data_IF_195643676066
#
_entry.id   IF_195643676066
#
_cell.length_a   1.000
_cell.length_b   1.000
_cell.length_c   1.000
_cell.angle_alpha   90.00
_cell.angle_beta   90.00
_cell.angle_gamma   90.00
#
_symmetry.space_group_name_H-M   'P 1'
#
loop_
_entity.id
_entity.type
_entity.pdbx_description
1 polymer ?
#
# COMPACT_ATOMS: atom_id res chain seq x y z
N UNK A 1 -4.96 -10.03 -5.51
CA UNK A 1 -5.25 -9.87 -6.64
C UNK A 1 -7.34 -9.42 -5.95
N UNK A 2 -8.02 -10.36 -5.34
CA UNK A 2 -9.64 -10.36 -5.23
C UNK A 2 -9.90 -8.96 -4.73
N UNK A 3 -8.56 -8.36 -4.06
CA UNK A 3 -9.25 -7.06 -3.47
C UNK A 3 -9.42 -6.03 -3.85
N UNK A 4 -7.84 -6.20 -5.14
CA UNK A 4 -7.74 -5.53 -6.32
C UNK A 4 -8.96 -5.41 -7.37
N UNK A 5 -9.20 -6.66 -7.46
CA UNK A 5 -10.47 -6.55 -8.55
C UNK A 5 -11.98 -6.18 -7.72
N UNK A 6 -11.86 -6.45 -6.54
CA UNK A 6 -13.37 -5.45 -6.04
C UNK A 6 -12.97 -4.37 -5.97
N UNK A 7 -12.37 -3.75 -5.48
CA UNK A 7 -11.89 -2.08 -5.80
C UNK A 7 -11.83 -1.50 -7.47
N UNK A 8 -11.55 -2.15 -8.42
CA UNK A 8 -11.83 -1.76 -9.45
C UNK A 8 -13.14 -2.02 -10.00
N UNK A 9 -14.38 -3.00 -9.34
CA UNK A 9 -15.24 -3.42 -9.82
C UNK A 9 -16.50 -1.99 -8.93
N UNK A 10 -15.90 -2.21 -7.92
CA UNK A 10 -16.18 -0.48 -7.22
C UNK A 10 -16.34 0.81 -7.61
N UNK A 11 -15.48 1.06 -8.30
CA UNK A 11 -15.11 2.04 -9.18
C UNK A 11 -15.77 2.19 -10.45
N UNK A 12 -15.56 1.40 -10.94
CA UNK A 12 -16.81 1.07 -12.09
C UNK A 12 -18.49 0.93 -11.69
N UNK A 13 -18.88 0.50 -10.51
CA UNK A 13 -20.20 0.60 -10.19
C UNK A 13 -20.25 2.18 -9.53
N UNK A 14 -19.31 2.92 -9.45
CA UNK A 14 -19.48 4.61 -8.81
C UNK A 14 -19.42 5.15 -9.78
N UNK A 15 -18.56 5.05 -11.23
CA UNK A 15 -18.71 5.74 -12.16
C UNK A 15 -19.97 5.76 -12.83
N UNK A 16 -20.79 3.92 -12.91
CA UNK A 16 -22.06 4.02 -13.61
C UNK A 16 -22.96 4.56 -12.95
N UNK A 17 -23.25 4.82 -11.32
CA UNK A 17 -23.80 5.47 -10.66
C UNK A 17 -23.68 6.91 -10.32
N UNK A 18 -22.65 8.04 -10.69
CA UNK A 18 -22.61 9.00 -10.89
C UNK A 18 -22.86 9.54 -12.78
N UNK A 19 -22.79 8.46 -13.77
CA UNK A 19 -23.26 8.77 -15.00
C UNK A 19 -25.07 8.56 -14.84
N UNK A 20 -25.04 7.87 -14.22
CA UNK A 20 -27.05 7.90 -13.59
C UNK A 20 -27.13 8.84 -12.98
N UNK A 21 -27.09 9.12 -11.84
CA UNK A 21 -27.01 10.52 -11.28
C UNK A 21 -27.17 11.67 -12.53
N UNK A 22 -26.08 11.94 -13.26
CA UNK A 22 -26.12 12.96 -14.08
C UNK A 22 -26.91 13.38 -15.47
N UNK A 23 -27.61 11.79 -15.94
CA UNK A 23 -28.43 11.81 -17.01
C UNK A 23 -29.40 11.92 -15.63
N UNK A 24 -30.21 12.06 -14.63
CA UNK A 24 -31.03 12.61 -14.25
C UNK A 24 -31.31 13.62 -13.61
N UNK A 25 -30.15 14.52 -14.09
CA UNK A 25 -30.34 15.99 -13.99
C UNK A 25 -30.65 17.03 -15.01
N UNK A 26 -30.41 16.14 -16.47
CA UNK A 26 -31.19 16.45 -17.84
C UNK A 26 -32.51 16.53 -17.89
N UNK A 27 -33.46 15.81 -17.75
CA UNK A 27 -34.64 16.16 -17.52
C UNK A 27 -35.42 15.40 -16.17
N UNK A 28 -36.45 16.67 -15.62
CA UNK A 28 -37.19 16.20 -14.50
C UNK A 28 -38.09 15.24 -14.75
N UNK A 29 -38.64 15.10 -16.04
CA UNK A 29 -39.92 14.72 -16.30
C UNK A 29 -39.68 13.09 -17.23
N UNK A 30 -38.60 12.56 -17.41
CA UNK A 30 -38.41 11.43 -17.83
C UNK A 30 -37.17 10.74 -16.64
N UNK A 31 -37.55 9.64 -16.59
CA UNK A 31 -37.04 8.70 -15.34
C UNK A 31 -35.75 8.68 -15.66
N UNK A 32 -34.91 8.30 -15.05
CA UNK A 32 -33.12 7.48 -15.01
C UNK A 32 -33.00 7.04 -16.76
N UNK A 33 -32.19 7.31 -17.25
CA UNK A 33 -31.61 6.66 -18.15
C UNK A 33 -32.30 4.70 -18.44
N UNK A 34 -32.86 4.16 -18.61
CA UNK A 34 -33.30 3.12 -18.58
C UNK A 34 -32.09 2.49 -19.39
N UNK A 35 -31.26 2.74 -20.33
CA UNK A 35 -29.82 2.00 -20.68
C UNK A 35 -28.88 1.92 -19.45
N UNK A 36 -28.96 3.12 -18.32
CA UNK A 36 -28.06 3.05 -17.40
C UNK A 36 -28.97 2.47 -15.99
N UNK A 37 -29.81 2.40 -15.73
CA UNK A 37 -30.53 1.51 -15.12
C UNK A 37 -30.08 0.50 -15.65
N UNK A 38 -30.12 -0.78 -16.74
CA UNK A 38 -29.89 -1.80 -17.08
C UNK A 38 -28.65 -2.05 -16.70
N UNK A 39 -27.62 -1.07 -17.41
CA UNK A 39 -25.71 -1.58 -17.05
C UNK A 39 -25.70 -1.32 -14.83
N UNK A 40 -26.71 -0.67 -14.68
CA UNK A 40 -26.35 -1.33 -13.10
C UNK A 40 -26.66 -2.37 -12.83
N UNK A 41 -28.12 -2.98 -13.01
CA UNK A 41 -28.50 -4.04 -12.97
C UNK A 41 -27.68 -4.93 -14.10
N UNK A 42 -26.94 -4.88 -14.56
CA UNK A 42 -26.17 -5.86 -15.54
C UNK A 42 -24.88 -5.93 -15.07
N UNK A 43 -24.57 -5.14 -14.20
CA UNK A 43 -23.21 -4.87 -12.92
C UNK A 43 -23.46 -5.43 -12.28
N UNK A 44 -24.26 -5.70 -11.41
CA UNK A 44 -25.21 -6.19 -10.77
C UNK A 44 -25.43 -7.90 -10.70
N UNK A 45 -25.70 -8.02 -11.63
CA UNK A 45 -25.79 -9.34 -11.97
C UNK A 45 -24.50 -10.35 -12.87
N UNK A 46 -23.99 -9.63 -13.71
CA UNK A 46 -22.81 -9.88 -14.19
C UNK A 46 -21.92 -10.22 -12.66
N UNK A 47 -21.35 -9.59 -11.70
CA UNK A 47 -20.38 -10.27 -10.29
C UNK A 47 -20.42 -12.05 -10.20
N UNK A 48 -21.37 -12.73 -10.03
CA UNK A 48 -21.33 -14.03 -10.31
C UNK A 48 -20.98 -14.68 -11.11
N UNK A 49 -21.31 -14.32 -12.29
CA UNK A 49 -21.05 -14.95 -13.66
C UNK A 49 -19.47 -14.27 -14.22
N UNK A 50 -18.97 -12.76 -13.30
CA UNK A 50 -17.91 -12.25 -13.86
C UNK A 50 -16.50 -12.88 -12.89
N UNK A 51 -16.58 -13.51 -11.63
CA UNK A 51 -15.70 -14.01 -11.25
C UNK A 51 -15.16 -15.01 -11.73
N UNK A 52 -16.00 -16.04 -12.53
CA UNK A 52 -15.60 -17.46 -13.12
C UNK A 52 -15.21 -16.54 -14.49
N UNK A 53 -15.64 -15.46 -15.39
CA UNK A 53 -15.30 -15.05 -16.57
C UNK A 53 -13.96 -14.00 -16.60
N UNK A 54 -13.93 -13.70 -15.17
CA UNK A 54 -12.45 -12.93 -14.86
C UNK A 54 -10.84 -13.72 -15.19
N UNK A 55 -11.49 -15.15 -14.89
CA UNK A 55 -10.61 -16.34 -14.71
C UNK A 55 -10.30 -16.53 -16.32
N UNK A 56 -11.15 -16.14 -17.01
CA UNK A 56 -11.63 -16.09 -18.79
C UNK A 56 -11.14 -15.18 -19.93
N UNK A 57 -11.03 -14.37 -19.40
CA UNK A 57 -11.41 -12.91 -19.87
C UNK A 57 -9.75 -12.23 -19.55
N UNK A 58 -9.08 -11.95 -20.50
CA UNK A 58 -8.98 -12.08 -22.23
C UNK A 58 -9.57 -10.81 -22.54
N UNK A 59 -10.26 -10.19 -21.64
CA UNK A 59 -11.12 -9.04 -22.38
C UNK A 59 -10.37 -8.00 -22.88
N UNK A 60 -10.32 -7.54 -24.08
CA UNK A 60 -9.93 -5.78 -24.74
C UNK A 60 -9.62 -5.03 -24.01
N UNK A 61 -10.51 -4.58 -23.22
CA UNK A 61 -10.16 -3.38 -22.51
C UNK A 61 -9.06 -3.18 -21.20
N UNK A 62 -8.39 -2.01 -21.91
CA UNK A 62 -6.91 -1.96 -20.75
C UNK A 62 -7.96 -1.35 -19.73
N UNK A 63 -7.23 -1.64 -18.24
CA UNK A 63 -7.99 -1.15 -17.66
C UNK A 63 -6.60 -0.49 -16.75
N UNK A 64 -6.94 0.88 -16.61
CA UNK A 64 -5.67 1.51 -16.05
C UNK A 64 -6.18 1.82 -14.35
N UNK A 65 -4.44 1.09 -13.97
CA UNK A 65 -4.20 0.92 -12.66
C UNK A 65 -2.63 1.60 -12.20
N UNK A 66 -3.69 2.74 -11.37
CA UNK A 66 -2.93 4.00 -10.49
C UNK A 66 -2.34 3.19 -9.61
N UNK A 67 -0.93 3.02 -9.78
CA UNK A 67 -0.20 2.68 -8.45
C UNK A 67 0.48 3.40 -7.64
N UNK A 68 0.10 4.48 -6.29
CA UNK A 68 1.55 5.10 -5.78
C UNK A 68 2.48 4.15 -5.34
N UNK A 69 3.44 3.91 -5.49
CA UNK A 69 4.55 3.23 -5.18
C UNK A 69 5.37 4.42 -4.09
N UNK A 70 5.51 3.99 -3.02
CA UNK A 70 6.66 4.60 -1.48
C UNK A 70 7.36 3.46 -1.43
N UNK A 71 8.77 4.35 -2.13
CA UNK A 71 9.91 3.27 -1.51
C UNK A 71 10.59 3.76 -0.61
N UNK A 72 10.08 2.77 0.69
CA UNK A 72 10.65 3.16 1.97
C UNK A 72 12.21 2.57 2.33
N UNK A 73 12.59 3.30 3.53
CA UNK A 73 13.91 3.02 4.12
C UNK A 73 14.67 2.21 4.02
N UNK A 74 15.22 1.95 2.51
CA UNK A 74 16.73 2.15 1.89
C UNK A 74 17.38 3.18 2.00
N UNK A 75 16.67 4.07 2.25
CA UNK A 75 16.73 5.49 2.13
C UNK A 75 17.40 6.90 3.28
N UNK A 76 17.21 6.37 4.62
CA UNK A 76 17.96 6.76 5.78
C UNK A 76 19.48 7.53 5.36
N UNK A 77 19.30 8.72 5.82
CA UNK A 77 20.64 9.48 5.54
C UNK A 77 21.35 8.92 6.96
N UNK A 78 22.61 8.34 6.46
CA UNK A 78 23.56 8.29 7.35
C UNK A 78 24.57 9.19 7.89
N UNK A 79 24.61 9.69 8.83
CA UNK A 79 25.51 10.41 9.29
C UNK A 79 27.24 10.31 9.48
N UNK A 80 27.37 8.89 9.40
CA UNK A 80 28.32 8.14 9.33
C UNK A 80 29.07 8.09 7.93
N UNK A 81 28.11 7.87 6.66
CA UNK A 81 28.65 7.90 5.42
C UNK A 81 29.39 8.93 5.39
N UNK A 82 30.56 8.28 4.27
CA UNK A 82 31.96 9.21 3.58
C UNK A 82 31.24 9.86 2.17
N UNK A 83 29.95 9.58 1.78
CA UNK A 83 29.16 10.06 1.08
C UNK A 83 28.60 11.54 1.06
N UNK A 84 28.40 12.62 0.28
CA UNK A 84 27.80 13.59 0.76
C UNK A 84 26.34 13.42 0.83
N UNK A 85 25.78 14.18 1.55
CA UNK A 85 23.74 14.23 1.19
C UNK A 85 23.43 13.86 0.07
N UNK A 86 23.95 14.63 -0.73
CA UNK A 86 23.51 14.77 -2.14
C UNK A 86 23.54 13.39 -2.72
N UNK A 87 24.85 13.01 -2.99
CA UNK A 87 25.38 11.43 -3.20
C UNK A 87 24.25 10.47 -2.64
N UNK A 88 24.25 10.46 -1.44
CA UNK A 88 22.99 9.56 -0.95
C UNK A 88 21.59 10.04 -1.11
N UNK A 89 21.19 10.95 -0.95
CA UNK A 89 19.86 11.31 -2.34
C UNK A 89 19.68 10.71 -3.41
N UNK A 90 20.90 11.09 -4.36
CA UNK A 90 20.87 10.62 -5.71
C UNK A 90 20.74 9.04 -5.92
N UNK A 91 21.92 8.26 -4.91
CA UNK A 91 21.54 7.34 -5.09
C UNK A 91 20.04 6.35 -4.43
N UNK A 92 19.68 7.08 -3.48
CA UNK A 92 18.33 6.51 -3.02
C UNK A 92 17.46 6.63 -4.13
N UNK A 93 17.25 8.18 -4.84
CA UNK A 93 16.47 8.00 -6.04
C UNK A 93 16.46 6.77 -7.37
N UNK A 94 17.58 6.85 -7.29
CA UNK A 94 17.94 5.76 -9.02
C UNK A 94 17.37 4.66 -8.59
N UNK A 95 18.19 4.05 -6.77
CA UNK A 95 17.71 2.81 -6.36
C UNK A 95 15.62 2.74 -6.13
N UNK A 96 15.16 3.82 -5.96
CA UNK A 96 13.72 3.99 -6.25
C UNK A 96 13.11 3.58 -6.95
N UNK A 97 13.56 4.47 -8.21
CA UNK A 97 13.15 4.48 -9.74
C UNK A 97 13.55 3.22 -9.94
N UNK A 98 14.44 1.97 -9.71
CA UNK A 98 15.21 0.85 -10.46
C UNK A 98 13.85 -0.22 -10.01
N UNK A 99 13.48 -0.22 -8.14
CA UNK A 99 13.13 -0.62 -7.63
C UNK A 99 11.06 -0.76 -8.72
N UNK A 100 11.13 0.60 -8.87
CA UNK A 100 9.43 1.15 -9.03
C UNK A 100 9.22 -0.03 -10.50
N UNK A 101 10.18 0.41 -11.25
CA UNK A 101 10.22 -0.35 -12.75
C UNK A 101 10.18 -1.77 -12.44
N UNK A 102 11.12 -2.34 -11.78
CA UNK A 102 11.22 -3.67 -11.35
C UNK A 102 9.80 -4.59 -10.89
N UNK A 103 9.40 -3.90 -10.15
CA UNK A 103 7.57 -4.16 -9.62
C UNK A 103 6.80 -4.36 -10.71
N UNK A 104 7.16 -2.95 -11.91
CA UNK A 104 6.26 -3.03 -12.93
C UNK A 104 6.31 -3.89 -13.80
N UNK A 105 7.86 -4.22 -14.31
CA UNK A 105 8.08 -5.24 -15.29
C UNK A 105 7.98 -6.59 -14.86
N UNK A 106 8.29 -7.22 -13.28
CA UNK A 106 7.74 -8.52 -13.08
C UNK A 106 5.76 -8.75 -13.11
N UNK A 107 5.29 -8.03 -13.78
CA UNK A 107 4.10 -8.02 -13.76
C UNK A 107 3.49 -8.12 -15.09
N UNK A 108 3.97 -8.27 -16.51
CA UNK A 108 3.58 -8.05 -17.83
C UNK A 108 2.49 -8.47 -17.93
N UNK A 109 1.91 -9.12 -17.25
CA UNK A 109 0.16 -9.93 -17.38
C UNK A 109 -0.51 -8.61 -17.05
N UNK A 110 0.03 -7.39 -15.85
CA UNK A 110 -1.07 -6.63 -15.88
C UNK A 110 -0.83 -5.36 -16.11
N UNK A 111 0.43 -5.13 -16.92
CA UNK A 111 1.00 -3.96 -17.41
C UNK A 111 1.20 -3.66 -18.90
N UNK A 112 0.39 -2.99 -19.66
CA UNK A 112 0.85 -2.39 -21.04
C UNK A 112 1.81 -1.62 -20.87
N UNK A 113 2.81 -1.50 -21.03
CA UNK A 113 3.70 -0.40 -20.65
C UNK A 113 4.02 0.37 -21.93
N UNK A 114 3.17 1.59 -21.44
CA UNK A 114 3.33 2.76 -22.71
C UNK A 114 4.80 3.55 -22.38
N UNK A 115 5.52 4.42 -22.87
CA UNK A 115 6.84 4.51 -23.05
C UNK A 115 7.29 5.47 -22.19
N UNK A 116 8.42 5.52 -21.34
CA UNK A 116 8.96 5.87 -19.78
C UNK A 116 9.62 7.34 -20.67
N UNK A 117 8.93 8.38 -20.58
CA UNK A 117 9.23 9.46 -20.17
C UNK A 117 10.07 10.05 -19.06
N UNK A 118 11.68 10.59 -18.63
CA UNK A 118 12.12 10.63 -17.46
C UNK A 118 12.11 11.89 -17.40
N UNK A 119 11.34 12.52 -16.57
CA UNK A 119 11.55 14.06 -16.29
C UNK A 119 12.45 13.99 -14.81
N UNK A 120 13.34 14.78 -14.91
CA UNK A 120 14.55 14.47 -14.01
C UNK A 120 14.50 15.60 -12.59
N UNK A 121 12.95 16.17 -12.43
CA UNK A 121 12.75 17.32 -11.85
C UNK A 121 12.37 17.02 -10.19
N UNK A 122 13.32 16.67 -9.43
CA UNK A 122 13.17 16.99 -7.77
C UNK A 122 11.85 16.54 -6.63
N UNK A 123 11.11 16.08 -7.63
CA UNK A 123 10.15 15.47 -6.09
C UNK A 123 10.24 13.72 -7.21
N UNK A 124 10.50 13.01 -6.01
CA UNK A 124 10.32 11.35 -6.51
C UNK A 124 9.42 10.38 -6.98
N UNK A 125 8.63 10.79 -7.99
CA UNK A 125 7.53 9.93 -8.31
C UNK A 125 7.53 10.11 -10.00
N UNK A 126 8.45 9.77 -10.74
CA UNK A 126 8.34 9.13 -12.16
C UNK A 126 7.30 8.41 -12.61
N UNK A 127 6.73 8.19 -14.15
CA UNK A 127 5.95 7.72 -13.91
C UNK A 127 6.01 6.83 -15.42
N UNK A 128 5.11 5.93 -15.65
CA UNK A 128 4.98 5.72 -17.11
C UNK A 128 3.85 6.03 -17.64
N UNK A 129 3.52 6.65 -18.65
CA UNK A 129 2.08 6.86 -19.76
C UNK A 129 1.86 5.88 -20.68
N UNK A 130 0.24 5.52 -20.98
CA UNK A 130 -0.26 5.79 -22.17
C UNK A 130 -0.33 7.11 -22.91
N UNK A 131 0.34 7.80 -23.42
CA UNK A 131 0.10 8.26 -24.89
C UNK A 131 -0.88 9.87 -24.93
N UNK A 132 -1.56 9.80 -23.83
CA UNK A 132 -2.64 10.85 -24.04
C UNK A 132 -2.20 12.27 -23.40
N UNK A 133 -1.14 12.69 -23.54
CA UNK A 133 -0.89 14.19 -23.35
C UNK A 133 -1.20 15.46 -22.23
N UNK A 134 -2.09 14.87 -20.96
CA UNK A 134 -2.45 15.93 -20.38
C UNK A 134 -1.46 15.52 -18.89
N UNK A 135 -0.59 16.51 -18.29
CA UNK A 135 0.05 16.47 -17.17
C UNK A 135 -1.15 16.23 -15.68
N UNK A 136 -1.60 15.14 -15.99
CA UNK A 136 -2.48 14.78 -14.57
C UNK A 136 -1.84 13.94 -13.41
N UNK A 137 -0.50 14.06 -13.33
CA UNK A 137 0.34 13.15 -12.52
C UNK A 137 0.17 14.41 -11.07
N UNK A 138 0.00 13.89 -10.19
CA UNK A 138 0.16 14.78 -9.04
C UNK A 138 1.43 15.44 -9.09
N UNK A 139 1.33 16.16 -8.50
CA UNK A 139 2.86 16.76 -8.34
C UNK A 139 3.71 17.26 -6.66
N UNK A 140 2.59 16.26 -6.17
CA UNK A 140 3.12 15.75 -4.50
C UNK A 140 2.35 14.56 -4.02
N UNK A 141 2.88 14.23 -2.70
CA UNK A 141 2.19 13.12 -2.81
C UNK A 141 1.61 13.09 -1.52
N UNK A 142 1.02 14.37 -1.28
CA UNK A 142 -0.57 14.60 -0.85
C UNK A 142 -1.40 14.52 -1.70
N UNK A 143 -1.57 14.97 -2.95
CA UNK A 143 -2.25 15.09 -4.15
C UNK A 143 -2.44 13.73 -4.95
N UNK A 144 -0.64 12.62 -4.58
CA UNK A 144 -1.12 11.53 -5.00
C UNK A 144 -1.96 10.62 -4.38
N UNK A 145 -1.69 10.95 -3.31
CA UNK A 145 -2.96 9.82 -1.97
C UNK A 145 -4.72 10.90 -2.45
N UNK A 146 -4.33 11.76 -2.24
CA UNK A 146 -5.97 12.66 -1.55
C UNK A 146 -6.51 12.83 -3.24
N UNK A 147 -5.80 13.51 -4.45
CA UNK A 147 -6.69 13.57 -5.66
C UNK A 147 -6.34 12.70 -7.04
N UNK A 148 -5.45 12.09 -6.64
CA UNK A 148 -4.71 11.00 -7.95
C UNK A 148 -5.52 9.81 -7.59
N UNK A 149 -6.18 9.53 -6.27
CA UNK A 149 -7.05 8.62 -6.32
C UNK A 149 -6.57 6.61 -6.42
N UNK A 150 -5.23 6.71 -6.08
CA UNK A 150 -4.86 5.12 -6.51
C UNK A 150 -5.08 4.27 -5.88
N UNK A 151 -5.62 3.04 -6.96
CA UNK A 151 -5.96 2.05 -6.41
C UNK A 151 -5.28 1.01 -5.81
N UNK A 152 -3.62 1.29 -5.75
CA UNK A 152 -3.01 0.34 -4.98
C UNK A 152 -2.66 1.19 -4.31
N UNK A 153 -1.84 1.60 -3.01
CA UNK A 153 -0.68 1.48 -2.51
C UNK A 153 0.32 1.04 -1.77
N UNK A 154 1.19 1.02 -2.34
CA UNK A 154 2.54 0.00 -1.97
C UNK A 154 3.51 0.66 -1.58
N UNK A 155 3.80 0.01 -0.33
CA UNK A 155 4.99 0.68 1.01
C UNK A 155 5.79 -0.39 0.98
N UNK A 156 7.17 -0.08 0.37
CA UNK A 156 8.39 -1.10 0.57
C UNK A 156 8.60 -1.44 1.70
N UNK A 157 9.50 -2.27 2.17
CA UNK A 157 10.41 -2.44 2.96
C UNK A 157 11.68 -1.57 3.10
N UNK A 158 12.45 -1.76 4.74
CA UNK A 158 13.30 -1.15 4.82
C UNK A 158 13.59 -0.65 6.35
N UNK A 159 14.18 0.46 6.93
CA UNK A 159 14.41 1.03 8.35
C UNK A 159 13.40 1.44 8.43
N UNK A 160 12.18 0.90 9.37
CA UNK A 160 10.91 1.03 10.04
C UNK A 160 10.89 2.30 10.77
N UNK A 161 11.72 2.45 11.47
CA UNK A 161 11.84 4.01 12.21
C UNK A 161 11.97 4.95 11.12
N UNK A 162 12.97 5.39 10.12
CA UNK A 162 13.05 6.15 8.66
C UNK A 162 11.77 6.41 8.38
N UNK A 163 11.07 5.23 7.83
CA UNK A 163 9.80 5.15 7.49
C UNK A 163 8.82 5.97 8.57
N UNK A 164 8.83 5.75 9.83
CA UNK A 164 7.95 6.04 10.70
C UNK A 164 8.26 7.85 10.89
N UNK A 165 9.49 7.80 10.52
CA UNK A 165 9.67 9.65 10.98
C UNK A 165 9.48 10.40 8.96
N UNK A 166 9.72 9.88 8.36
CA UNK A 166 9.08 10.19 7.38
C UNK A 166 7.37 10.56 6.70
N UNK A 167 6.73 9.68 7.83
CA UNK A 167 5.57 10.05 8.20
C UNK A 167 5.30 10.68 8.59
N UNK A 168 5.60 10.79 10.16
CA UNK A 168 5.29 12.15 11.04
C UNK A 168 5.89 13.24 10.85
N UNK A 169 6.95 13.28 9.88
CA UNK A 169 7.05 14.67 9.37
C UNK A 169 6.54 15.51 7.94
N UNK A 170 5.79 14.57 7.52
CA UNK A 170 4.82 14.73 6.53
C UNK A 170 3.69 14.79 6.74
N UNK A 171 3.16 14.65 8.13
CA UNK A 171 1.99 14.57 8.48
C UNK A 171 0.88 13.49 7.71
N UNK A 172 1.68 12.61 7.15
CA UNK A 172 0.89 11.55 5.92
C UNK A 172 -0.05 10.68 7.03
N UNK A 173 -0.02 10.06 8.03
CA UNK A 173 -0.60 9.11 8.87
C UNK A 173 -2.63 8.93 8.33
N UNK A 174 -3.26 10.29 8.61
CA UNK A 174 -4.49 10.45 8.39
C UNK A 174 -4.63 10.57 6.99
N UNK A 175 -3.87 11.22 6.03
CA UNK A 175 -4.04 10.76 4.36
C UNK A 175 -4.18 9.22 4.03
N UNK A 176 -2.78 8.07 4.64
CA UNK A 176 -2.98 7.06 4.53
C UNK A 176 -4.26 6.17 4.80
N UNK A 177 -4.90 6.35 5.81
CA UNK A 177 -5.93 5.91 6.65
C UNK A 177 -6.87 6.27 5.93
N UNK A 178 -7.31 6.96 5.36
CA UNK A 178 -8.10 7.59 5.02
C UNK A 178 -8.23 7.30 3.13
N UNK A 179 -6.82 7.00 2.76
CA UNK A 179 -7.10 6.22 0.88
C UNK A 179 -7.37 4.80 1.60
N UNK A 180 -7.15 4.16 3.00
CA UNK A 180 -6.77 2.98 2.61
C UNK A 180 -8.60 2.24 3.65
N UNK A 181 -9.00 3.28 4.51
CA UNK A 181 -10.08 2.93 5.29
C UNK A 181 -11.46 3.29 4.94
N UNK A 182 -11.51 5.03 4.39
CA UNK A 182 -12.32 5.72 3.91
C UNK A 182 -12.68 5.65 2.91
N UNK A 183 -11.78 5.27 1.87
CA UNK A 183 -12.18 5.20 0.43
C UNK A 183 -12.43 3.91 0.07
N UNK A 184 -13.45 3.44 -0.79
CA UNK A 184 -13.87 2.60 -1.19
C UNK A 184 -13.41 1.26 -2.34
N UNK A 185 -12.14 2.37 -2.91
CA UNK A 185 -11.09 1.53 -3.56
C UNK A 185 -10.02 1.35 -3.26
N UNK A 186 -8.99 1.78 -2.58
CA UNK A 186 -7.93 1.85 -2.59
C UNK A 186 -7.25 0.44 -1.43
N UNK A 187 -6.39 -0.07 -2.15
CA UNK A 187 -5.46 -0.94 -1.56
C UNK A 187 -4.44 -0.65 -0.81
N UNK A 188 -3.96 -1.17 0.48
CA UNK A 188 -2.42 -0.87 0.85
C UNK A 188 -1.90 -2.38 1.31
N UNK A 189 -0.57 -1.95 0.58
CA UNK A 189 0.32 -3.00 0.51
C UNK A 189 1.24 -3.00 1.37
N UNK A 190 1.93 -3.15 2.26
CA UNK A 190 3.04 -2.85 3.15
C UNK A 190 3.91 -4.30 2.84
N UNK A 191 5.16 -4.23 2.65
CA UNK A 191 6.46 -4.97 2.55
C UNK A 191 7.32 -4.69 3.86
N UNK A 192 7.53 -6.13 5.36
CA UNK A 192 8.51 -5.77 6.19
C UNK A 192 8.18 -4.06 6.65
N UNK A 193 8.52 -3.27 6.80
CA UNK A 193 8.28 -1.84 7.59
C UNK A 193 6.99 -1.45 7.22
N UNK A 194 6.83 -1.66 6.03
CA UNK A 194 5.22 -1.01 5.98
C UNK A 194 4.17 -2.05 6.14
N UNK A 195 4.70 -2.99 6.55
CA UNK A 195 3.63 -3.90 7.52
C UNK A 195 3.46 -3.50 8.45
N UNK A 196 4.64 -3.37 9.48
CA UNK A 196 5.25 -2.86 10.91
C UNK A 196 4.41 -1.83 10.64
N UNK A 197 3.99 -0.76 9.71
CA UNK A 197 3.74 0.61 9.95
C UNK A 197 2.08 0.82 9.95
N UNK A 198 1.67 -0.27 9.32
CA UNK A 198 -0.14 -0.47 9.14
C UNK A 198 -0.27 -0.73 10.36
N UNK A 199 0.85 -1.73 12.17
CA UNK A 199 0.33 -2.33 12.82
C UNK A 199 -0.32 -1.29 14.02
N UNK A 200 -1.03 -1.74 15.14
CA UNK A 200 -1.03 -0.87 15.98
C UNK A 200 0.43 -0.41 16.71
N UNK A 201 1.58 -0.74 16.62
CA UNK A 201 2.68 -0.35 17.22
C UNK A 201 4.01 -1.02 16.46
N UNK A 202 4.84 0.14 16.36
CA UNK A 202 5.70 0.15 16.01
C UNK A 202 7.10 -0.75 16.40
N UNK A 203 6.64 -1.35 17.61
CA UNK A 203 7.84 -1.82 18.63
C UNK A 203 8.25 -3.61 18.38
N UNK A 204 7.59 -4.02 17.02
CA UNK A 204 7.85 -5.63 16.67
C UNK A 204 9.01 -4.67 15.55
N UNK A 205 9.54 -3.78 15.31
CA UNK A 205 10.85 -3.41 14.32
C UNK A 205 11.69 -3.46 15.40
N UNK A 206 11.83 -3.25 16.66
CA UNK A 206 12.97 -3.44 18.08
C UNK A 206 13.46 -4.67 18.09
N UNK A 207 13.08 -5.76 17.62
CA UNK A 207 13.12 -7.05 18.25
C UNK A 207 13.87 -8.01 17.91
N UNK A 208 14.42 -7.68 16.60
CA UNK A 208 15.20 -8.43 15.70
C UNK A 208 16.17 -7.30 15.57
N UNK A 209 16.47 -6.32 15.79
CA UNK A 209 17.55 -5.44 15.66
C UNK A 209 17.83 -4.83 14.58
N UNK A 210 17.36 -5.40 13.39
CA UNK A 210 17.30 -5.06 11.90
C UNK A 210 17.08 -3.64 11.22
N UNK A 211 16.50 -2.80 12.04
CA UNK A 211 16.11 -1.52 11.77
C UNK A 211 17.40 -0.71 12.77
N UNK A 212 17.76 -0.16 12.30
CA UNK A 212 18.68 0.91 12.82
C UNK A 212 17.84 2.61 13.50
N UNK A 213 17.99 2.70 14.66
CA UNK A 213 17.18 3.61 14.95
C UNK A 213 17.92 4.85 14.99
N UNK A 214 19.37 4.59 14.64
CA UNK A 214 20.08 6.34 15.12
C UNK A 214 19.94 7.13 13.96
N UNK A 215 19.17 6.59 13.03
CA UNK A 215 19.09 7.43 11.34
C UNK A 215 17.87 8.54 11.88
N UNK A 216 17.33 8.34 12.47
CA UNK A 216 16.30 9.19 13.66
C UNK A 216 16.87 10.12 13.90
N UNK A 217 16.82 11.65 13.98
CA UNK A 217 17.64 12.73 14.68
C UNK A 217 16.20 12.74 15.91
N UNK A 218 16.85 12.62 17.26
CA UNK A 218 16.34 12.70 18.38
C UNK A 218 15.18 11.84 18.90
N UNK A 219 15.55 10.16 18.09
CA UNK A 219 15.16 9.13 18.30
C UNK A 219 16.31 8.18 18.23
N UNK A 220 17.07 8.12 18.55
CA UNK A 220 18.59 6.97 18.22
C UNK A 220 18.58 6.24 18.93
N UNK A 221 17.55 5.84 19.64
CA UNK A 221 17.51 4.66 20.56
C UNK A 221 16.47 3.78 20.53
N UNK A 222 16.76 2.28 20.64
CA UNK A 222 15.30 1.02 20.83
C UNK A 222 14.22 1.90 21.75
N UNK A 223 15.21 2.52 22.61
CA UNK A 223 14.16 2.87 24.04
C UNK A 223 12.96 3.70 23.59
N UNK A 224 13.45 5.17 22.67
CA UNK A 224 12.75 6.11 21.83
C UNK A 224 11.38 5.44 20.95
N UNK A 225 11.57 4.01 20.51
CA UNK A 225 11.03 3.70 19.75
C UNK A 225 9.60 2.85 20.74
N UNK A 226 9.96 2.54 22.14
CA UNK A 226 9.07 1.85 23.18
C UNK A 226 7.54 2.58 23.06
N UNK A 227 6.73 1.92 22.84
CA UNK A 227 5.26 2.78 22.97
C UNK A 227 4.53 3.71 21.66
N UNK A 228 5.74 3.57 20.64
CA UNK A 228 5.13 4.28 18.99
C UNK A 228 4.49 3.46 18.92
N UNK A 229 3.06 4.15 18.28
CA UNK A 229 2.20 3.43 17.48
C UNK A 229 2.12 3.69 16.51
N UNK A 230 2.01 2.40 15.58
CA UNK A 230 2.03 2.67 14.24
C UNK A 230 0.29 3.45 13.94
N UNK A 231 0.40 2.86 12.45
CA UNK A 231 -1.36 4.03 11.99
C UNK A 231 -2.58 2.93 12.17
N UNK A 232 -2.37 1.90 12.95
CA UNK A 232 -3.54 1.18 13.70
C UNK A 232 -4.37 0.46 12.51
N UNK A 233 -4.29 0.32 10.98
CA UNK A 233 -4.91 -0.02 10.25
C UNK A 233 -5.45 -1.19 10.17
N UNK A 234 -4.95 -2.03 10.60
CA UNK A 234 -5.07 -3.44 11.16
C UNK A 234 -6.25 -4.05 12.06
N UNK A 235 -6.95 -2.77 12.71
CA UNK A 235 -7.85 -2.88 13.96
C UNK A 235 -7.13 -3.10 15.25
N UNK A 236 -6.01 -3.11 15.83
CA UNK A 236 -5.11 -3.40 16.55
C UNK A 236 -4.31 -4.23 16.93
N UNK A 237 -3.67 -5.13 15.44
CA UNK A 237 -3.04 -5.57 15.54
C UNK A 237 -1.71 -5.22 14.78
N UNK A 238 -0.48 -6.12 15.76
CA UNK A 238 0.70 -5.58 14.94
C UNK A 238 1.59 -6.41 14.47
N UNK A 239 1.99 -6.27 13.35
CA UNK A 239 2.66 -7.32 12.71
C UNK A 239 4.06 -7.25 13.18
N UNK A 240 4.76 -8.73 13.02
CA UNK A 240 6.13 -9.32 12.56
C UNK A 240 6.51 -10.11 11.65
N UNK A 241 7.14 -9.04 11.01
CA UNK A 241 7.37 -9.92 9.59
C UNK A 241 9.10 -10.58 9.20
N UNK A 242 9.03 -11.45 8.68
CA UNK A 242 10.16 -12.57 8.13
C UNK A 242 10.35 -13.62 9.77
N UNK A 243 8.65 -14.10 9.79
CA UNK A 243 8.79 -14.90 11.04
C UNK A 243 9.46 -16.10 9.87
N UNK A 244 10.92 -16.66 11.53
CA UNK A 244 11.55 -18.19 10.82
C UNK A 244 11.36 -18.82 12.43
N UNK A 245 11.69 -19.93 12.27
CA UNK A 245 11.80 -20.89 14.04
C UNK A 245 12.72 -20.12 14.81
N UNK A 246 13.62 -19.72 14.61
CA UNK A 246 14.04 -19.26 15.45
C UNK A 246 14.33 -18.28 16.19
N UNK A 247 13.19 -17.22 15.86
CA UNK A 247 12.60 -16.00 16.43
C UNK A 247 11.19 -16.06 17.36
N UNK A 248 10.96 -18.01 17.50
CA UNK A 248 9.67 -18.00 18.13
C UNK A 248 9.29 -18.09 19.97
N UNK A 249 10.75 -17.89 20.15
CA UNK A 249 10.80 -17.95 21.72
C UNK A 249 11.20 -16.23 21.99
N UNK A 250 11.72 -15.72 20.84
CA UNK A 250 11.56 -14.13 21.22
C UNK A 250 10.21 -13.20 21.04
N UNK A 251 9.59 -14.22 20.07
CA UNK A 251 8.60 -13.03 19.91
C UNK A 251 7.04 -13.35 21.22
N UNK A 252 7.08 -15.14 21.32
CA UNK A 252 6.50 -15.26 22.80
C UNK A 252 6.42 -14.19 23.70
N UNK A 253 8.50 -13.94 24.23
CA UNK A 253 8.36 -13.68 25.36
C UNK A 253 8.27 -12.02 25.15
N UNK A 254 8.42 -11.63 23.93
CA UNK A 254 8.16 -10.07 23.47
C UNK A 254 6.48 -9.51 23.60
N UNK A 255 6.00 -10.63 23.37
CA UNK A 255 4.10 -10.83 23.36
C UNK A 255 4.19 -10.74 24.20
N UNK A 256 4.54 -11.51 25.28
CA UNK A 256 3.68 -11.71 26.74
C UNK A 256 4.09 -10.29 27.75
N UNK A 257 5.57 -9.88 27.40
CA UNK A 257 6.12 -8.42 28.09
C UNK A 257 4.92 -7.48 27.61
N UNK A 258 4.16 -7.25 26.60
CA UNK A 258 3.70 -6.30 25.97
C UNK A 258 2.20 -6.53 26.26
N UNK A 259 1.74 -7.29 26.55
CA UNK A 259 0.60 -7.78 27.59
C UNK A 259 0.46 -7.18 28.71
N UNK A 260 1.83 -7.32 29.48
CA UNK A 260 1.76 -7.40 30.89
C UNK A 260 2.10 -5.87 31.51
N UNK A 261 2.66 -5.14 30.53
CA UNK A 261 2.98 -3.81 30.39
C UNK A 261 1.76 -3.21 30.08
N UNK A 262 0.57 -3.74 29.55
CA UNK A 262 -0.77 -2.58 29.20
C UNK A 262 -0.48 -2.28 28.07
N UNK A 263 0.51 -1.84 27.27
CA UNK A 263 0.79 -1.56 26.06
C UNK A 263 -0.13 -2.45 24.93
N UNK A 264 -0.24 -3.82 24.82
CA UNK A 264 -0.92 -4.63 23.88
C UNK A 264 -2.26 -4.56 24.52
N UNK A 265 -3.42 -4.47 24.41
CA UNK A 265 -4.96 -4.96 24.84
C UNK A 265 -5.03 -6.17 24.53
N UNK A 266 -6.08 -6.93 25.57
CA UNK A 266 -6.02 -8.17 25.40
C UNK A 266 -6.62 -9.25 24.13
N UNK A 267 -6.24 -8.14 23.38
CA UNK A 267 -7.85 -8.25 22.30
C UNK A 267 -6.59 -7.65 20.65
N UNK A 268 -5.03 -7.35 21.51
CA UNK A 268 -4.40 -6.66 19.88
C UNK A 268 -3.22 -7.72 20.00
N UNK A 269 -3.35 -8.23 18.49
CA UNK A 269 -1.78 -9.89 18.71
C UNK A 269 -1.13 -9.25 18.09
N UNK A 270 0.23 -9.94 18.02
CA UNK A 270 1.33 -9.48 17.27
C UNK A 270 0.88 -11.13 15.97
N UNK A 271 1.16 -10.39 14.49
CA UNK A 271 0.87 -11.57 13.69
C UNK A 271 2.21 -11.58 13.20
N UNK A 272 2.68 -12.96 13.32
CA UNK A 272 3.54 -13.44 12.80
C UNK A 272 3.68 -13.78 11.22
N UNK A 273 4.23 -13.08 10.48
CA UNK A 273 4.10 -13.32 9.01
C UNK A 273 5.61 -13.63 8.54
N UNK A 274 5.38 -14.72 7.79
CA UNK A 274 6.56 -15.21 6.99
C UNK A 274 6.85 -15.30 5.75
N UNK A 275 7.88 -15.58 4.80
CA UNK A 275 8.39 -14.61 4.02
C UNK A 275 7.78 -14.84 2.43
N UNK A 276 7.27 -16.64 2.92
CA UNK A 276 6.08 -16.72 1.58
C UNK A 276 4.97 -16.82 2.41
N UNK A 277 4.04 -15.91 3.36
CA UNK A 277 3.15 -15.69 3.61
C UNK A 277 2.66 -14.40 3.55
N UNK A 278 1.14 -13.76 3.39
CA UNK A 278 0.67 -12.57 3.42
C UNK A 278 -0.60 -12.19 4.32
N UNK A 279 -0.67 -11.18 4.97
CA UNK A 279 -1.93 -11.38 5.97
C UNK A 279 -2.46 -10.23 5.54
N UNK A 280 -3.84 -10.78 5.31
CA UNK A 280 -4.79 -9.50 4.44
C UNK A 280 -6.02 -9.07 5.39
N UNK A 281 -6.26 -8.49 5.81
CA UNK A 281 -7.04 -7.69 6.09
C UNK A 281 -8.15 -6.90 5.44
N UNK A 282 -9.30 -7.36 5.31
CA UNK A 282 -10.78 -7.04 4.48
C UNK A 282 -11.74 -6.22 5.85
N UNK A 283 -12.95 -5.65 5.31
CA UNK A 283 -14.34 -5.49 6.32
C UNK A 283 -14.80 -6.06 6.85
N UNK A 284 -14.26 -7.76 6.69
CA UNK A 284 -14.83 -8.84 7.12
C UNK A 284 -14.30 -10.12 7.53
N UNK A 285 -13.05 -9.86 7.22
CA UNK A 285 -12.01 -10.94 8.03
C UNK A 285 -10.76 -10.58 8.16
N UNK A 286 -10.04 -11.36 8.67
CA UNK A 286 -8.42 -11.07 8.54
C UNK A 286 -8.01 -12.33 8.89
N UNK A 287 -7.37 -13.08 7.67
CA UNK A 287 -6.58 -14.08 7.25
C UNK A 287 -4.88 -13.85 7.01
N UNK A 288 -4.57 -15.16 6.96
CA UNK A 288 -3.04 -15.44 6.48
C UNK A 288 -3.46 -16.19 5.02
N UNK A 289 -2.47 -15.71 4.52
CA UNK A 289 -2.85 -17.06 3.25
C UNK A 289 -1.02 -17.00 2.46
N UNK A 290 -0.50 -18.22 2.09
CA UNK A 290 0.28 -18.52 1.62
C UNK A 290 0.66 -17.62 -0.13
N UNK A 291 1.77 -17.49 -0.37
CA UNK A 291 1.83 -16.67 -1.70
C UNK A 291 2.11 -18.23 -2.61
N UNK A 292 1.27 -17.93 -4.00
CA UNK A 292 1.63 -18.78 -4.68
C UNK A 292 2.70 -20.10 -4.92
N UNK A 293 3.42 -21.19 -5.19
CA UNK A 293 4.09 -21.77 -5.56
C UNK A 293 4.86 -21.21 -6.59
N UNK A 294 4.60 -20.72 -7.63
CA UNK A 294 5.01 -20.35 -8.75
C UNK A 294 5.53 -18.70 -8.56
N UNK A 295 5.63 -17.91 -7.51
CA UNK A 295 6.04 -16.72 -6.79
C UNK A 295 7.39 -16.70 -6.25
N UNK A 296 7.47 -18.01 -4.82
CA UNK A 296 8.27 -18.14 -4.55
C UNK A 296 9.76 -18.47 -5.14
N UNK A 297 10.46 -18.57 -6.46
CA UNK A 297 11.01 -19.25 -6.87
C UNK A 297 12.16 -17.90 -7.85
N UNK A 298 11.47 -16.39 -7.14
CA UNK A 298 11.93 -15.53 -7.81
C UNK A 298 12.74 -14.92 -6.96
#
# INVERSE_FOLDING_TARGET
MNALVETLIKEEQQNTQLALEKSNIFSPCNGPDPTILDQLENIDLSWRKKLELLCQIKTSKLIDLRILYVPTAMYALRSDSTSTLGKQRGRNRADGKKRRTDMILKQPELVTVGDTSNSDDGGGGGVLTTDNGVDDFPKSGKEAIREWNPHLIYVQGGNTFWLHHCMEKGNWSQDLIDACCCSTNDVYCGVSAGAILTGQSMQTACWKEWDDPSVVPGRETYEDWTYIKGLDAAGGDSFFPHMEDQWQDMVQRQTKHLVESGISTQTSSVRCVRDDDSYVVDSRQQYTTKLPSHIRNN
#
